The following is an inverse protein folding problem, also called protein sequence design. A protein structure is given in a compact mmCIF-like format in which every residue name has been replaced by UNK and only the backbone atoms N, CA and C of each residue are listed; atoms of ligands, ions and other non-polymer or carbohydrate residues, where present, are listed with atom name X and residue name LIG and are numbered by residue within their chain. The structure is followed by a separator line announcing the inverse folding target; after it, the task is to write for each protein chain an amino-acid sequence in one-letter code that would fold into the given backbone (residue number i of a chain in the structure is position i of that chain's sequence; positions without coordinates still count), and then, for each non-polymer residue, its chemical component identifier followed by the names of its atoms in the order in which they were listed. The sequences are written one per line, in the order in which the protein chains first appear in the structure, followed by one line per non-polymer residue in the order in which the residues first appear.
data_IF_314542306031
#
_entry.id   IF_314542306031
#
_cell.length_a   1.000
_cell.length_b   1.000
_cell.length_c   1.000
_cell.angle_alpha   90.00
_cell.angle_beta   90.00
_cell.angle_gamma   90.00
#
_symmetry.space_group_name_H-M   'P 1'
#
loop_
_entity.id
_entity.type
_entity.pdbx_description
1 polymer ?
#
# COMPACT_ATOMS: atom_id res chain seq x y z
N UNK A 1 3.91 21.34 -22.04
CA UNK A 1 4.23 21.51 -20.91
C UNK A 1 5.05 20.97 -20.64
N UNK A 2 5.31 21.21 -18.95
CA UNK A 2 6.17 20.39 -18.35
C UNK A 2 5.47 19.27 -17.84
N UNK A 3 5.98 17.90 -17.53
CA UNK A 3 5.14 16.94 -16.80
C UNK A 3 4.24 17.02 -15.21
N UNK A 4 4.23 18.11 -14.85
CA UNK A 4 3.96 18.26 -13.45
C UNK A 4 2.52 19.69 -14.06
N UNK A 5 3.34 20.49 -14.87
CA UNK A 5 2.24 21.34 -15.64
C UNK A 5 0.84 20.53 -16.19
N UNK A 6 1.36 19.81 -16.70
CA UNK A 6 0.47 18.64 -17.71
C UNK A 6 -0.80 18.22 -16.56
N UNK A 7 -0.16 17.48 -15.31
CA UNK A 7 -0.65 17.06 -14.44
C UNK A 7 -1.78 17.93 -13.83
N UNK A 8 -0.65 19.11 -13.43
CA UNK A 8 -1.90 20.48 -12.83
C UNK A 8 -3.04 20.88 -13.34
N UNK A 9 -2.73 21.47 -15.33
CA UNK A 9 -3.83 21.73 -16.20
C UNK A 9 -4.97 20.36 -15.85
N UNK A 10 -4.75 19.40 -15.82
CA UNK A 10 -5.72 18.23 -15.86
C UNK A 10 -6.35 18.31 -14.56
N UNK A 11 -5.79 18.16 -13.42
CA UNK A 11 -6.68 18.71 -11.91
C UNK A 11 -7.43 19.88 -11.66
N UNK A 12 -6.82 21.03 -12.85
CA UNK A 12 -7.64 21.96 -12.48
C UNK A 12 -8.72 21.93 -13.45
N UNK A 13 -8.97 20.84 -14.13
CA UNK A 13 -10.10 20.53 -15.28
C UNK A 13 -9.60 21.31 -16.94
N UNK A 14 -8.27 21.64 -16.83
CA UNK A 14 -7.88 22.57 -18.48
C UNK A 14 -7.51 21.61 -19.46
N UNK A 15 -7.59 21.53 -20.64
CA UNK A 15 -6.88 21.10 -21.34
C UNK A 15 -5.22 21.03 -21.51
N UNK A 16 -4.72 19.69 -20.97
CA UNK A 16 -3.31 19.77 -21.30
C UNK A 16 -2.74 19.41 -22.58
N UNK A 17 -1.66 19.55 -22.46
CA UNK A 17 -0.87 19.52 -24.19
C UNK A 17 -1.11 17.66 -24.49
N UNK A 18 -0.94 16.75 -23.57
CA UNK A 18 -1.31 15.34 -23.51
C UNK A 18 -2.35 14.68 -22.28
N UNK A 19 -2.94 13.48 -22.62
CA UNK A 19 -3.51 12.89 -21.24
C UNK A 19 -1.70 12.74 -19.83
N UNK A 20 -2.07 13.16 -18.96
CA UNK A 20 -1.09 12.48 -17.74
C UNK A 20 -1.37 11.07 -17.36
N UNK A 21 0.23 10.35 -17.49
CA UNK A 21 0.03 9.10 -17.06
C UNK A 21 0.58 8.59 -15.87
N UNK A 22 0.46 8.01 -15.26
CA UNK A 22 0.90 7.47 -14.20
C UNK A 22 0.81 5.58 -14.20
N UNK A 23 2.07 5.03 -14.07
CA UNK A 23 2.03 4.18 -13.75
C UNK A 23 3.66 3.85 -12.44
N UNK A 24 2.54 2.99 -11.08
CA UNK A 24 3.99 2.96 -10.15
C UNK A 24 4.10 3.61 -9.53
N UNK A 25 3.24 4.61 -9.42
CA UNK A 25 3.65 6.10 -8.33
C UNK A 25 2.60 5.84 -7.06
N UNK A 26 1.95 4.47 -7.06
CA UNK A 26 0.53 4.20 -5.50
C UNK A 26 0.31 2.41 -5.70
N UNK A 27 0.27 2.12 -4.65
CA UNK A 27 -0.34 0.78 -4.57
C UNK A 27 -1.35 0.08 -5.89
N UNK A 28 -2.29 0.81 -6.25
CA UNK A 28 -3.62 0.99 -7.15
C UNK A 28 -3.26 1.26 -8.35
N UNK A 29 -1.68 1.78 -8.67
CA UNK A 29 -1.01 1.78 -10.23
C UNK A 29 -0.11 1.52 -10.39
N UNK A 30 0.18 0.46 -9.29
CA UNK A 30 1.26 -0.35 -9.76
C UNK A 30 1.58 -1.37 -10.68
N UNK A 31 2.84 -1.88 -10.70
CA UNK A 31 3.19 -2.73 -12.36
C UNK A 31 3.68 -4.16 -11.52
N UNK A 32 3.06 -5.27 -11.52
CA UNK A 32 3.87 -6.94 -11.13
C UNK A 32 5.19 -6.83 -11.72
N UNK A 33 6.17 -7.45 -10.40
CA UNK A 33 7.21 -7.40 -10.96
C UNK A 33 7.98 -8.11 -12.54
N UNK A 34 7.09 -9.17 -12.69
CA UNK A 34 7.21 -9.74 -13.97
C UNK A 34 7.13 -8.34 -15.12
N UNK A 35 5.60 -7.49 -15.18
CA UNK A 35 5.72 -6.70 -16.34
C UNK A 35 6.99 -5.68 -15.91
N UNK A 36 7.51 -5.54 -14.95
CA UNK A 36 8.50 -4.53 -15.26
C UNK A 36 9.61 -5.12 -15.64
N UNK A 37 10.35 -5.96 -15.15
CA UNK A 37 11.30 -6.76 -15.83
C UNK A 37 10.98 -7.02 -17.17
N UNK A 38 10.01 -6.85 -18.20
CA UNK A 38 9.43 -6.94 -19.52
C UNK A 38 9.69 -6.01 -20.28
N UNK A 39 9.25 -4.83 -19.21
CA UNK A 39 9.59 -3.62 -19.65
C UNK A 39 10.76 -2.52 -20.07
N UNK A 40 11.68 -3.11 -18.78
CA UNK A 40 12.70 -2.75 -19.22
C UNK A 40 13.27 -3.78 -20.46
N UNK A 41 13.34 -4.92 -20.47
CA UNK A 41 13.70 -5.26 -21.64
C UNK A 41 12.91 -4.87 -22.90
N UNK A 42 12.02 -4.32 -23.02
CA UNK A 42 11.45 -4.22 -23.78
C UNK A 42 11.70 -2.31 -25.11
N UNK A 43 12.12 -1.70 -23.45
CA UNK A 43 12.94 -0.50 -23.82
C UNK A 43 14.25 -0.44 -23.90
N UNK A 44 14.80 -2.03 -23.94
CA UNK A 44 16.30 -2.23 -24.06
C UNK A 44 17.36 -1.53 -22.50
N UNK A 45 16.61 -1.02 -21.55
CA UNK A 45 17.27 -0.70 -20.74
C UNK A 45 18.06 -1.67 -19.71
N UNK A 46 18.55 -1.18 -18.71
CA UNK A 46 19.51 -2.69 -17.84
C UNK A 46 18.99 -3.48 -17.44
N UNK A 47 19.36 -4.64 -17.72
CA UNK A 47 18.64 -5.93 -17.05
C UNK A 47 19.42 -6.33 -15.77
N UNK A 48 18.60 -6.31 -14.79
CA UNK A 48 18.59 -6.42 -13.23
C UNK A 48 17.46 -6.70 -12.38
N UNK A 49 17.51 -7.45 -11.56
CA UNK A 49 16.48 -8.12 -10.62
C UNK A 49 15.54 -6.84 -9.94
N UNK A 50 14.52 -7.36 -10.54
CA UNK A 50 13.49 -6.02 -10.02
C UNK A 50 13.13 -5.43 -8.39
N UNK A 51 13.43 -4.48 -7.99
CA UNK A 51 12.74 -4.16 -6.49
C UNK A 51 11.57 -4.86 -6.23
N UNK A 52 10.73 -5.70 -5.37
CA UNK A 52 9.67 -6.02 -4.90
C UNK A 52 8.94 -5.07 -4.11
N UNK A 53 8.78 -3.46 -3.71
CA UNK A 53 8.16 -2.65 -2.86
C UNK A 53 7.26 -2.81 -2.18
N UNK A 54 6.22 -3.39 -3.00
CA UNK A 54 4.80 -4.19 -2.29
C UNK A 54 4.71 -5.68 -2.59
N UNK A 55 5.10 -6.31 -1.11
CA UNK A 55 5.25 -8.52 -1.50
C UNK A 55 4.10 -8.43 -2.01
N UNK A 56 3.02 -7.67 -1.30
CA UNK A 56 1.26 -8.02 -1.01
C UNK A 56 0.97 -8.94 -2.36
N UNK A 57 1.51 -7.35 -3.17
CA UNK A 57 0.60 -7.68 -4.85
C UNK A 57 1.78 -8.47 -5.66
N UNK A 58 3.01 -8.42 -5.32
CA UNK A 58 4.48 -8.73 -5.88
C UNK A 58 4.74 -7.27 -6.96
N UNK A 59 4.31 -6.34 -6.28
CA UNK A 59 4.60 -4.87 -7.28
C UNK A 59 5.83 -4.76 -7.55
N UNK A 60 6.49 -4.70 -8.65
CA UNK A 60 8.21 -3.93 -8.54
C UNK A 60 8.25 -2.93 -9.13
N UNK A 61 9.36 -2.20 -8.13
CA UNK A 61 9.68 -0.70 -8.68
C UNK A 61 9.55 -0.33 -9.24
N UNK A 62 8.81 0.73 -10.21
CA UNK A 62 9.00 1.27 -11.33
C UNK A 62 10.72 2.76 -11.33
N UNK A 63 11.59 2.24 -11.71
CA UNK A 63 12.61 3.20 -11.20
C UNK A 63 12.58 4.36 -11.96
N UNK A 64 13.21 5.42 -12.26
CA UNK A 64 13.64 6.52 -12.95
C UNK A 64 13.70 6.38 -14.35
N UNK A 65 14.64 6.01 -14.60
CA UNK A 65 14.75 5.29 -16.28
C UNK A 65 13.74 4.72 -16.87
N UNK A 66 12.72 3.93 -15.87
CA UNK A 66 11.72 3.11 -16.71
C UNK A 66 10.58 4.05 -16.94
N UNK A 67 10.38 4.75 -16.08
CA UNK A 67 9.50 5.98 -15.86
C UNK A 67 9.66 6.89 -17.18
N UNK A 68 11.08 7.36 -17.21
CA UNK A 68 11.62 8.23 -18.13
C UNK A 68 11.35 7.67 -19.80
N UNK A 69 11.84 6.43 -20.44
CA UNK A 69 11.23 6.00 -21.00
C UNK A 69 9.83 5.43 -21.38
N UNK A 70 9.18 5.23 -20.48
CA UNK A 70 7.73 5.05 -20.63
C UNK A 70 6.70 6.28 -20.65
N UNK A 71 7.59 8.09 -20.21
CA UNK A 71 6.65 9.12 -20.47
C UNK A 71 6.22 9.23 -19.85
N UNK A 72 6.32 9.10 -18.65
CA UNK A 72 5.39 9.05 -16.85
C UNK A 72 5.48 10.48 -16.61
N UNK A 73 4.32 10.96 -16.10
CA UNK A 73 4.50 12.27 -15.55
C UNK A 73 4.02 12.66 -14.47
N UNK A 74 4.10 11.53 -13.38
CA UNK A 74 4.18 11.23 -12.13
C UNK A 74 4.88 10.33 -11.32
N UNK A 75 5.25 10.74 -10.05
CA UNK A 75 6.02 9.93 -8.76
C UNK A 75 5.47 9.79 -7.68
N UNK A 76 5.99 8.49 -7.50
CA UNK A 76 5.51 8.15 -6.17
C UNK A 76 6.38 8.23 -5.04
N UNK A 77 5.35 8.58 -3.96
CA UNK A 77 6.09 8.17 -2.56
C UNK A 77 5.21 7.40 -1.54
N UNK A 78 5.65 6.28 -1.33
CA UNK A 78 5.11 5.30 -0.91
C UNK A 78 5.36 5.32 1.16
N UNK A 79 4.95 4.65 1.76
CA UNK A 79 5.24 4.71 3.10
C UNK A 79 6.55 3.44 2.89
N UNK A 80 7.43 4.18 4.34
CA UNK A 80 8.32 3.26 4.61
C UNK A 80 8.27 2.04 5.14
N UNK A 81 6.92 1.48 5.70
CA UNK A 81 6.77 -0.20 5.79
C UNK A 81 5.63 -0.61 4.59
N UNK A 82 6.02 -1.96 4.75
CA UNK A 82 4.97 -2.65 3.83
C UNK A 82 3.66 -2.93 4.83
N UNK A 83 2.69 -3.13 4.26
CA UNK A 83 1.59 -3.87 4.79
C UNK A 83 1.75 -4.91 5.57
N UNK A 84 2.59 -5.72 6.02
CA UNK A 84 3.00 -6.68 6.66
C UNK A 84 3.45 -5.73 8.12
N UNK A 85 4.29 -4.44 7.86
CA UNK A 85 4.63 -3.44 8.85
C UNK A 85 6.11 -3.53 8.98
N UNK A 86 7.08 -4.35 8.51
CA UNK A 86 8.56 -4.13 8.15
C UNK A 86 8.77 -3.03 7.23
N UNK A 87 9.87 -2.57 7.23
CA UNK A 87 10.37 -1.62 6.40
C UNK A 87 11.22 -2.37 4.82
N UNK A 88 10.89 -1.85 3.73
CA UNK A 88 11.44 -1.79 2.50
C UNK A 88 13.18 -1.30 2.20
N UNK A 89 14.15 -1.86 2.95
CA UNK A 89 15.24 -1.69 3.16
C UNK A 89 16.31 -2.85 3.30
N UNK A 90 17.82 -2.66 3.07
CA UNK A 90 18.57 -4.18 3.41
C UNK A 90 18.06 -5.57 1.83
N UNK A 91 17.84 -4.73 0.88
CA UNK A 91 17.20 -6.01 -0.13
C UNK A 91 18.24 -6.91 -0.25
N UNK A 92 17.71 -8.06 -0.18
CA UNK A 92 17.90 -9.43 -0.46
C UNK A 92 17.46 -10.12 -1.78
N UNK A 93 18.32 -10.74 -2.91
CA UNK A 93 17.65 -11.51 -4.09
C UNK A 93 16.51 -12.70 -3.16
N UNK A 94 15.62 -12.44 -3.37
CA UNK A 94 14.55 -13.94 -3.65
C UNK A 94 13.88 -14.29 -5.01
N UNK A 95 14.06 -15.83 -4.50
CA UNK A 95 13.19 -16.82 -6.05
C UNK A 95 12.22 -16.58 -5.85
N UNK A 96 11.38 -16.35 -6.81
CA UNK A 96 9.78 -15.96 -6.82
C UNK A 96 8.73 -17.32 -7.08
N UNK A 97 8.07 -18.30 -6.92
CA UNK A 97 7.25 -19.33 -7.25
C UNK A 97 7.51 -19.09 -9.13
N UNK A 98 7.20 -18.48 -9.69
CA UNK A 98 7.40 -18.68 -10.74
C UNK A 98 8.82 -18.42 -11.41
N UNK A 99 9.58 -19.01 -10.74
CA UNK A 99 11.53 -18.69 -11.23
C UNK A 99 12.01 -17.03 -11.49
N UNK A 100 11.32 -16.17 -11.28
CA UNK A 100 11.90 -15.13 -11.11
C UNK A 100 13.01 -14.69 -10.55
N UNK A 101 14.00 -14.18 -10.15
CA UNK A 101 14.55 -13.32 -9.26
C UNK A 101 14.86 -11.97 -9.38
N UNK A 102 14.01 -12.11 -7.69
CA UNK A 102 13.84 -10.18 -7.35
C UNK A 102 14.59 -9.73 -6.30
N UNK A 103 14.57 -8.70 -6.14
CA UNK A 103 15.42 -8.02 -4.77
C UNK A 103 13.52 -7.44 -3.71
N UNK A 104 13.49 -8.28 -2.78
CA UNK A 104 13.33 -7.78 -1.95
C UNK A 104 13.53 -7.46 -0.48
N UNK A 105 13.02 -6.70 0.76
CA UNK A 105 13.42 -6.48 1.62
C UNK A 105 14.06 -7.55 2.23
N UNK A 106 15.17 -6.53 3.27
CA UNK A 106 15.95 -7.72 4.14
C UNK A 106 15.15 -8.63 5.35
N UNK A 107 14.20 -7.76 5.61
CA UNK A 107 13.29 -7.83 6.98
C UNK A 107 12.14 -8.91 6.36
N UNK A 108 12.09 -9.08 5.17
CA UNK A 108 11.09 -10.23 4.29
C UNK A 108 11.19 -11.82 4.91
N UNK A 109 10.55 -11.92 5.78
CA UNK A 109 10.96 -13.34 6.19
C UNK A 109 9.69 -14.71 6.06
N UNK A 110 9.92 -15.61 5.73
CA UNK A 110 9.27 -16.60 4.90
C UNK A 110 9.55 -17.87 5.33
N UNK A 111 8.54 -19.06 5.29
CA UNK A 111 8.72 -20.28 5.36
C UNK A 111 7.82 -20.86 4.10
N UNK A 112 7.79 -21.85 4.01
CA UNK A 112 7.23 -23.09 2.91
C UNK A 112 6.48 -24.13 3.66
N UNK A 113 5.38 -24.55 3.63
CA UNK A 113 4.16 -25.11 4.24
C UNK A 113 4.49 -26.57 3.44
N UNK A 114 3.05 -27.62 4.42
CA UNK A 114 3.33 -28.79 3.92
C UNK A 114 2.79 -29.09 2.30
N UNK A 115 1.83 -28.15 2.01
CA UNK A 115 1.07 -28.01 0.54
C UNK A 115 1.91 -27.14 -0.42
N UNK A 116 3.02 -25.91 0.05
CA UNK A 116 4.07 -25.41 -1.36
C UNK A 116 3.90 -24.23 -0.86
N UNK A 117 2.85 -24.00 0.26
CA UNK A 117 2.43 -22.63 0.17
C UNK A 117 3.38 -21.52 1.04
N UNK A 118 3.74 -20.52 0.12
CA UNK A 118 4.49 -19.38 0.43
C UNK A 118 4.14 -18.58 1.93
N UNK A 119 4.51 -18.72 3.10
CA UNK A 119 3.78 -17.93 4.22
C UNK A 119 4.79 -16.76 4.80
N UNK A 120 4.26 -15.39 4.88
CA UNK A 120 4.73 -14.41 5.22
C UNK A 120 4.68 -13.91 6.54
N UNK A 121 5.53 -13.70 7.53
CA UNK A 121 5.31 -13.08 8.98
C UNK A 121 5.15 -11.78 9.07
N UNK A 122 4.11 -11.17 10.21
CA UNK A 122 4.20 -9.79 10.30
C UNK A 122 5.44 -9.05 10.98
N UNK A 123 5.81 -8.02 10.65
CA UNK A 123 7.19 -7.47 11.08
C UNK A 123 8.50 -8.17 10.62
N UNK A 124 8.61 -9.21 9.97
CA UNK A 124 9.47 -10.01 9.85
C UNK A 124 9.59 -10.84 11.07
N UNK A 125 8.30 -11.03 11.54
CA UNK A 125 8.84 -11.98 12.96
C UNK A 125 8.18 -13.62 12.82
N UNK A 126 9.23 -14.24 12.49
CA UNK A 126 8.71 -15.78 12.44
C UNK A 126 8.17 -16.35 14.03
N UNK A 127 8.52 -15.52 14.77
CA UNK A 127 7.53 -15.88 15.92
C UNK A 127 5.95 -15.84 16.01
N UNK A 128 5.40 -15.27 15.74
CA UNK A 128 3.72 -14.92 15.49
C UNK A 128 3.87 -15.56 14.41
N UNK A 129 2.61 -15.66 14.58
CA UNK A 129 1.44 -16.74 13.37
C UNK A 129 1.78 -16.17 11.98
N UNK A 130 1.88 -16.90 10.67
CA UNK A 130 1.80 -16.11 9.97
C UNK A 130 0.88 -15.28 9.24
N UNK A 131 0.73 -13.95 8.30
CA UNK A 131 0.03 -12.83 8.17
C UNK A 131 -0.24 -13.32 6.52
N UNK A 132 0.48 -13.67 5.91
CA UNK A 132 -0.01 -13.90 4.29
C UNK A 132 0.65 -14.65 3.42
N UNK A 133 -0.14 -15.47 2.78
CA UNK A 133 -0.19 -16.75 2.16
C UNK A 133 -0.07 -16.61 0.59
N UNK A 134 0.68 -17.22 0.15
CA UNK A 134 0.83 -17.55 -1.71
C UNK A 134 1.00 -19.12 -2.08
N UNK A 135 -0.21 -19.23 -2.36
CA UNK A 135 0.47 -20.79 -3.14
C UNK A 135 1.35 -20.99 -4.29
N UNK A 136 1.59 -21.72 -4.49
CA UNK A 136 2.80 -21.74 -5.96
C UNK A 136 1.93 -21.54 -6.66
N UNK A 137 0.74 -21.55 -6.93
CA UNK A 137 -0.08 -21.58 -8.21
C UNK A 137 -0.08 -19.53 -8.53
N UNK A 138 -0.09 -19.10 -7.40
CA UNK A 138 -0.55 -17.80 -6.87
C UNK A 138 0.81 -16.75 -7.52
N UNK A 139 0.38 -14.98 -7.92
CA UNK A 139 1.10 -14.30 -8.62
C UNK A 139 0.90 -13.46 -7.06
N UNK A 140 0.27 -13.51 -5.92
CA UNK A 140 0.61 -12.73 -5.04
C UNK A 140 0.07 -13.33 -3.44
N UNK A 141 0.20 -12.75 -2.56
CA UNK A 141 -0.43 -13.14 -1.45
C UNK A 141 -1.62 -12.95 -1.00
N UNK A 142 -2.20 -13.43 -0.35
CA UNK A 142 -3.39 -13.04 0.63
C UNK A 142 -3.01 -13.25 1.78
N UNK A 143 -4.38 -12.28 2.56
CA UNK A 143 -3.88 -12.32 4.13
C UNK A 143 -4.48 -13.44 4.54
N UNK A 144 -3.55 -13.90 5.74
CA UNK A 144 -4.52 -15.24 6.88
C UNK A 144 -5.61 -14.21 7.66
N UNK A 145 -6.32 -14.61 8.00
CA UNK A 145 -7.25 -13.63 9.08
C UNK A 145 -6.83 -14.30 10.44
N UNK A 146 -6.48 -13.56 11.58
CA UNK A 146 -5.78 -13.93 12.38
C UNK A 146 -6.88 -13.78 13.56
N UNK A 147 -8.16 -13.49 13.36
CA UNK A 147 -9.32 -12.80 14.67
C UNK A 147 -9.44 -13.92 15.49
N UNK A 148 -9.23 -13.85 16.78
CA UNK A 148 -9.83 -14.74 17.77
C UNK A 148 -11.12 -14.78 17.47
N UNK A 149 -12.12 -15.33 18.78
CA UNK A 149 -13.30 -15.31 19.37
C UNK A 149 -13.82 -13.77 19.68
N UNK A 150 -14.39 -13.18 19.04
CA UNK A 150 -15.15 -11.87 19.71
C UNK A 150 -15.83 -12.13 20.82
N UNK A 151 -15.95 -11.23 21.65
CA UNK A 151 -17.00 -10.84 22.71
C UNK A 151 -18.30 -9.67 22.57
N UNK A 152 -19.29 -9.95 21.87
CA UNK A 152 -19.51 -9.26 20.99
C UNK A 152 -20.34 -8.28 21.93
N UNK A 153 -20.84 -8.48 23.46
CA UNK A 153 -21.46 -7.41 24.61
C UNK A 153 -20.59 -6.79 25.04
N UNK A 154 -18.86 -6.60 24.18
CA UNK A 154 -17.95 -5.71 24.78
C UNK A 154 -17.25 -5.32 24.18
N UNK A 155 -17.37 -5.56 22.84
CA UNK A 155 -16.53 -4.48 21.70
C UNK A 155 -16.29 -3.37 21.67
N UNK A 156 -14.54 -3.35 21.35
CA UNK A 156 -13.99 -1.97 21.76
C UNK A 156 -13.42 -1.73 20.13
N UNK A 157 -13.76 0.23 19.87
CA UNK A 157 -13.75 0.44 18.85
C UNK A 157 -11.96 1.08 18.49
N UNK A 158 -11.48 1.02 19.98
CA UNK A 158 -10.19 1.08 19.98
C UNK A 158 -9.31 -0.15 19.41
N UNK A 159 -9.68 -1.10 19.66
CA UNK A 159 -9.42 -2.49 19.00
C UNK A 159 -9.01 -2.57 17.85
N UNK A 160 -9.37 -1.82 16.81
CA UNK A 160 -9.61 -1.60 15.42
C UNK A 160 -8.38 -0.48 15.31
N UNK A 161 -7.95 -0.32 15.81
CA UNK A 161 -7.17 1.35 15.47
C UNK A 161 -5.25 0.82 15.90
N UNK A 162 -5.38 -0.12 16.23
CA UNK A 162 -4.00 -0.59 16.69
C UNK A 162 -2.66 -0.11 15.82
N UNK A 163 -2.98 -0.08 14.47
CA UNK A 163 -2.30 0.20 13.71
C UNK A 163 -2.09 1.59 13.16
N UNK A 164 -3.34 2.15 13.64
CA UNK A 164 -3.64 3.81 13.11
C UNK A 164 -2.95 4.90 14.22
N UNK A 165 -2.26 5.80 14.15
CA UNK A 165 -1.19 6.37 14.80
C UNK A 165 -0.96 7.72 14.37
N UNK A 166 -0.05 9.15 14.70
CA UNK A 166 0.41 9.72 14.24
C UNK A 166 1.83 9.43 13.12
N UNK A 167 2.36 9.65 12.37
CA UNK A 167 3.42 9.92 12.13
C UNK A 167 4.48 9.68 12.86
N UNK A 168 5.62 8.40 12.83
CA UNK A 168 6.82 8.49 13.18
C UNK A 168 7.62 9.85 12.78
N UNK A 169 8.97 9.82 13.78
CA UNK A 169 10.19 10.93 12.84
C UNK A 169 10.89 10.27 11.95
N UNK A 170 11.01 8.87 11.96
CA UNK A 170 11.53 8.40 10.77
C UNK A 170 10.59 8.19 9.25
N UNK A 171 9.21 8.15 9.89
CA UNK A 171 7.91 8.09 8.45
C UNK A 171 8.44 9.62 8.16
N UNK A 172 8.20 10.63 9.19
CA UNK A 172 8.22 11.97 8.59
C UNK A 172 9.25 12.53 7.65
N UNK A 173 10.51 11.88 8.26
CA UNK A 173 12.06 11.81 7.49
C UNK A 173 11.91 11.42 6.43
N UNK A 174 11.27 10.19 6.32
CA UNK A 174 11.07 9.34 4.99
C UNK A 174 9.91 10.03 4.27
N UNK A 175 8.65 10.44 4.12
CA UNK A 175 8.07 11.49 3.20
C UNK A 175 8.85 12.61 3.00
N UNK A 176 9.66 13.48 3.95
CA UNK A 176 10.22 14.34 3.53
C UNK A 176 11.55 14.37 2.20
N UNK A 177 11.89 13.23 2.45
CA UNK A 177 13.24 12.73 1.57
C UNK A 177 12.61 12.23 0.31
N UNK A 178 11.74 11.78 0.59
CA UNK A 178 11.20 10.89 -0.75
C UNK A 178 10.52 11.98 -1.45
N UNK A 179 9.73 12.90 -1.05
CA UNK A 179 9.05 13.85 -1.50
C UNK A 179 9.59 15.00 -2.30
N UNK A 180 11.13 15.60 -1.77
CA UNK A 180 11.94 16.36 -2.54
C UNK A 180 13.06 15.33 -3.55
N UNK A 181 13.06 13.97 -3.37
CA UNK A 181 13.21 13.38 -4.71
C UNK A 181 12.80 13.49 -6.01
N UNK A 182 11.02 12.84 -5.54
CA UNK A 182 10.16 12.52 -6.43
C UNK A 182 10.17 14.40 -6.88
N UNK A 183 10.00 15.67 -6.35
CA UNK A 183 9.82 16.90 -6.79
C UNK A 183 11.22 17.21 -7.92
N UNK A 184 12.45 16.21 -7.58
CA UNK A 184 13.35 16.88 -8.16
C UNK A 184 13.71 15.78 -9.84
N UNK A 185 12.55 14.99 -9.66
CA UNK A 185 12.48 14.23 -10.96
C UNK A 185 11.85 15.09 -12.03
N UNK A 186 11.09 16.70 -11.79
CA UNK A 186 9.85 17.01 -12.25
C UNK A 186 8.64 16.74 -13.09
N UNK A 187 8.12 15.35 -12.46
CA UNK A 187 7.09 14.84 -12.19
C UNK A 187 6.14 15.37 -11.36
N UNK A 188 4.98 15.54 -11.05
CA UNK A 188 3.77 15.96 -10.12
C UNK A 188 4.29 14.95 -9.15
N UNK A 189 3.92 15.48 -7.81
CA UNK A 189 4.26 14.07 -6.80
C UNK A 189 2.78 13.50 -6.21
N UNK A 190 2.72 12.57 -6.07
CA UNK A 190 1.62 11.93 -5.18
C UNK A 190 2.42 10.89 -4.63
N UNK A 191 1.92 11.57 -3.35
CA UNK A 191 1.91 10.38 -1.88
C UNK A 191 1.03 9.65 -1.38
N UNK A 192 0.75 8.85 -0.94
CA UNK A 192 -0.16 7.22 -0.42
C UNK A 192 0.72 7.55 0.97
N UNK A 193 -0.08 8.06 1.68
CA UNK A 193 0.13 8.32 3.43
C UNK A 193 -0.15 7.13 4.41
N UNK A 194 -0.85 6.26 3.56
CA UNK A 194 -1.44 5.26 4.49
C UNK A 194 -2.07 5.62 5.72
N UNK A 195 -2.80 4.81 6.07
CA UNK A 195 -4.21 4.96 7.24
C UNK A 195 -5.25 5.86 7.03
N UNK A 196 -5.46 5.84 5.75
CA UNK A 196 -6.79 6.92 5.26
C UNK A 196 -7.75 6.44 4.69
N UNK A 197 -7.41 5.05 4.44
CA UNK A 197 -8.42 4.26 3.72
C UNK A 197 -9.15 3.11 4.61
N UNK A 198 -10.62 3.66 5.15
CA UNK A 198 -11.44 3.29 5.76
C UNK A 198 -11.86 2.05 5.13
N UNK A 199 -11.64 0.95 6.41
CA UNK A 199 -12.44 -0.46 6.28
C UNK A 199 -12.16 -0.97 5.00
N UNK A 200 -11.02 -0.38 4.21
CA UNK A 200 -10.27 -1.50 3.16
C UNK A 200 -9.85 -2.83 3.63
N UNK A 201 -10.60 -3.97 2.69
CA UNK A 201 -10.54 -5.12 3.22
C UNK A 201 -9.42 -6.03 2.86
N UNK A 202 -8.13 -5.38 2.72
CA UNK A 202 -6.76 -5.77 2.34
C UNK A 202 -6.62 -5.55 3.65
N UNK A 203 -6.69 -4.46 4.43
CA UNK A 203 -5.68 -4.20 5.50
C UNK A 203 -6.90 -4.44 6.80
N UNK A 204 -8.10 -4.77 6.84
CA UNK A 204 -9.08 -4.57 7.92
C UNK A 204 -8.44 -6.25 9.25
N UNK A 205 -7.60 -7.24 8.06
CA UNK A 205 -7.32 -8.47 8.98
C UNK A 205 -5.71 -8.23 9.39
N UNK A 206 -5.23 -7.18 9.19
CA UNK A 206 -4.03 -6.25 9.71
C UNK A 206 -3.15 -6.69 9.88
N UNK A 207 -2.40 -7.61 8.83
CA UNK A 207 -1.10 -8.13 8.07
C UNK A 207 0.20 -8.03 8.95
N UNK A 208 0.24 -6.54 8.98
CA UNK A 208 0.89 -5.81 10.06
C UNK A 208 1.36 -6.36 11.53
N UNK A 209 0.14 -7.21 11.88
CA UNK A 209 0.28 -6.92 13.86
C UNK A 209 0.54 -8.42 13.75
N UNK A 210 1.56 -8.65 15.27
CA UNK A 210 1.64 -10.07 15.37
C UNK A 210 0.17 -10.79 16.20
N UNK A 211 -0.54 -10.13 16.73
CA UNK A 211 -1.84 -10.79 17.58
C UNK A 211 -3.13 -9.67 16.96
N UNK A 212 -3.13 -9.34 16.15
CA UNK A 212 -4.59 -8.26 15.41
C UNK A 212 -5.91 -8.25 16.41
N UNK A 213 -6.75 -7.28 17.39
CA UNK A 213 -7.65 -7.03 17.86
C UNK A 213 -8.66 -6.74 17.48
N UNK A 214 -9.90 -7.12 17.94
CA UNK A 214 -11.03 -6.12 17.27
C UNK A 214 -11.49 -7.12 15.78
N UNK A 215 -12.65 -6.83 15.48
CA UNK A 215 -13.03 -7.24 14.48
C UNK A 215 -12.20 -6.95 12.77
N UNK A 216 -11.66 -8.15 12.33
CA UNK A 216 -10.45 -8.41 11.24
C UNK A 216 -10.78 -9.25 10.43
N UNK A 217 -11.68 -10.23 10.80
CA UNK A 217 -12.53 -11.23 9.75
C UNK A 217 -13.14 -10.42 8.56
N UNK A 218 -13.00 -10.83 7.47
CA UNK A 218 -13.82 -10.02 6.56
C UNK A 218 -15.09 -10.38 6.55
N UNK A 219 -15.75 -11.48 6.91
CA UNK A 219 -16.99 -11.70 6.57
C UNK A 219 -17.88 -11.01 7.69
N UNK A 220 -16.91 -11.39 8.87
CA UNK A 220 -17.25 -10.24 10.22
C UNK A 220 -17.69 -8.89 10.39
N UNK A 221 -16.50 -8.37 9.38
CA UNK A 221 -16.43 -6.70 9.13
C UNK A 221 -17.40 -6.57 8.20
N UNK A 222 -17.95 -7.29 7.39
CA UNK A 222 -19.08 -7.14 6.54
C UNK A 222 -20.39 -6.83 7.06
N UNK A 223 -20.68 -8.41 7.76
CA UNK A 223 -21.72 -7.96 8.71
C UNK A 223 -21.67 -7.20 9.65
N UNK A 224 -20.71 -6.69 10.47
CA UNK A 224 -20.87 -5.78 11.31
C UNK A 224 -20.84 -4.21 10.51
N UNK A 225 -20.87 -3.48 9.56
CA UNK A 225 -21.50 -2.66 8.53
C UNK A 225 -22.68 -2.90 8.70
N UNK A 226 -23.39 -3.76 8.62
CA UNK A 226 -24.68 -3.84 8.37
C UNK A 226 -25.80 -4.12 9.86
N UNK A 227 -24.72 -4.61 10.70
CA UNK A 227 -25.79 -5.05 11.86
C UNK A 227 -24.82 -4.15 13.55
N UNK A 228 -24.08 -3.57 13.52
CA UNK A 228 -23.16 -3.15 14.69
C UNK A 228 -22.54 -1.55 13.94
N UNK A 229 -23.84 -0.98 13.58
CA UNK A 229 -23.82 0.48 12.55
C UNK A 229 -22.80 1.24 13.61
N UNK A 230 -23.34 1.55 15.20
CA UNK A 230 -22.87 2.52 16.22
C UNK A 230 -21.46 2.31 16.34
N UNK A 231 -20.96 1.02 16.62
CA UNK A 231 -19.55 0.58 16.63
C UNK A 231 -18.65 1.07 15.18
N UNK A 232 -19.06 0.36 14.28
CA UNK A 232 -18.08 0.72 12.89
C UNK A 232 -18.37 2.34 13.09
N UNK A 233 -19.23 2.94 12.80
CA UNK A 233 -19.23 4.63 12.95
C UNK A 233 -18.13 4.97 13.81
N UNK A 234 -18.09 4.48 15.24
CA UNK A 234 -16.95 5.21 16.37
C UNK A 234 -15.58 4.56 15.52
N UNK A 235 -15.65 3.70 15.22
CA UNK A 235 -14.01 3.17 14.87
C UNK A 235 -13.88 3.90 13.48
N UNK A 236 -14.61 4.66 12.45
CA UNK A 236 -14.47 5.53 11.62
C UNK A 236 -14.12 6.59 11.54
N UNK A 237 -15.18 6.99 12.76
CA UNK A 237 -14.68 8.27 13.00
C UNK A 237 -13.36 8.85 14.15
N UNK A 238 -12.87 7.73 14.63
CA UNK A 238 -11.80 8.20 15.16
C UNK A 238 -10.48 7.65 14.02
N UNK A 239 -10.71 6.81 12.80
CA UNK A 239 -9.83 6.73 12.05
C UNK A 239 -9.71 7.70 11.63
N UNK A 240 -10.73 8.75 10.97
CA UNK A 240 -10.78 9.72 10.16
C UNK A 240 -9.83 11.05 11.32
N UNK A 241 -10.22 10.97 12.23
CA UNK A 241 -9.51 12.27 13.16
C UNK A 241 -8.22 11.69 13.31
N UNK A 242 -8.03 10.04 13.23
CA UNK A 242 -6.16 10.01 13.23
C UNK A 242 -5.64 10.76 11.93
N UNK A 243 -6.28 10.51 10.89
CA UNK A 243 -6.18 10.54 9.30
C UNK A 243 -5.55 12.01 9.35
N UNK A 244 -6.98 12.94 9.30
CA UNK A 244 -7.20 14.01 9.44
C UNK A 244 -5.57 14.78 10.25
N UNK A 245 -4.77 14.26 11.62
CA UNK A 245 -3.86 14.39 12.31
C UNK A 245 -2.56 14.02 11.57
N UNK A 246 -2.69 13.14 10.89
CA UNK A 246 -1.60 12.53 10.12
C UNK A 246 -1.36 13.26 8.82
N UNK A 247 -2.13 14.00 8.30
CA UNK A 247 -2.59 14.83 6.79
C UNK A 247 -1.95 16.38 7.50
N UNK A 248 -2.21 16.58 8.69
CA UNK A 248 -1.68 17.98 8.75
C UNK A 248 -0.02 18.04 9.53
N UNK A 249 -0.03 16.61 9.65
CA UNK A 249 1.85 16.50 10.32
C UNK A 249 2.73 16.49 9.27
N UNK A 250 2.09 15.95 7.81
CA UNK A 250 2.83 15.91 6.84
C UNK A 250 2.49 17.29 6.39
N UNK A 251 1.52 17.47 6.40
CA UNK A 251 1.53 19.21 5.37
C UNK A 251 2.26 20.38 6.39
N UNK A 252 2.27 20.15 7.56
CA UNK A 252 3.45 20.97 8.05
C UNK A 252 4.85 20.70 7.65
N UNK A 253 5.38 19.14 7.46
CA UNK A 253 6.34 18.99 7.02
C UNK A 253 6.83 19.24 5.39
N UNK A 254 6.34 19.15 4.94
CA UNK A 254 6.48 19.51 3.40
C UNK A 254 5.67 20.61 2.92
N UNK A 255 4.72 21.24 3.39
CA UNK A 255 4.06 22.40 2.28
C UNK A 255 3.13 22.08 1.33
N UNK A 256 3.25 22.88 0.35
CA UNK A 256 2.85 22.08 -1.15
C UNK A 256 3.50 21.80 -1.95
N UNK A 257 4.08 20.71 -1.58
CA UNK A 257 5.10 19.77 -2.38
C UNK A 257 4.28 18.82 -3.29
N UNK A 258 3.53 18.34 -2.57
CA UNK A 258 2.34 17.44 -2.97
C UNK A 258 1.39 17.83 -4.07
N UNK A 259 1.71 17.08 -5.10
CA UNK A 259 0.45 17.69 -6.28
C UNK A 259 -1.37 16.44 -6.13
N UNK A 260 -1.07 15.58 -5.79
CA UNK A 260 -1.75 14.59 -5.57
C UNK A 260 -1.93 13.79 -4.30
N UNK A 261 -3.20 13.35 -3.54
CA UNK A 261 -2.71 12.60 -2.16
C UNK A 261 -3.60 11.33 -2.78
N UNK A 262 -3.03 10.09 -2.76
CA UNK A 262 -3.53 9.01 -2.48
C UNK A 262 -4.55 8.70 -1.37
N UNK A 263 -6.12 9.09 -1.23
CA UNK A 263 -6.94 8.93 0.09
C UNK A 263 -7.22 7.12 0.47
N UNK A 264 -7.75 6.81 -0.52
CA UNK A 264 -8.46 5.43 0.25
C UNK A 264 -8.26 4.37 -1.41
N UNK A 265 -7.99 3.18 -0.91
CA UNK A 265 -7.68 1.97 -1.92
C UNK A 265 -9.19 1.43 -1.35
N UNK A 266 -10.18 1.29 -0.62
CA UNK A 266 -10.99 0.89 -0.36
C UNK A 266 -12.46 0.56 -1.39
N UNK A 267 -12.52 -0.02 -1.71
CA UNK A 267 -13.72 -0.55 -2.56
C UNK A 267 -15.17 -0.66 -2.23
N UNK A 268 -16.01 0.56 -2.18
CA UNK A 268 -17.39 1.02 -2.49
C UNK A 268 -18.23 0.33 -2.97
N UNK A 269 -17.91 -0.86 -4.17
CA UNK A 269 -18.56 -1.20 -4.76
C UNK A 269 -18.24 -2.22 -5.93
N UNK A 270 -19.04 -3.17 -6.03
CA UNK A 270 -18.46 -3.75 -7.02
C UNK A 270 -18.71 -3.36 -8.52
N UNK A 271 -18.70 -4.01 -9.18
CA UNK A 271 -18.29 -3.60 -10.89
C UNK A 271 -19.85 -3.45 -11.49
N UNK A 272 -21.49 -3.61 -10.87
CA UNK A 272 -22.38 -3.58 -10.82
C UNK A 272 -23.57 -2.60 -10.17
N UNK A 273 -22.85 -2.67 -8.89
CA UNK A 273 -23.73 -1.90 -7.63
C UNK A 273 -22.36 -1.87 -7.00
N UNK A 274 -23.41 -0.50 -5.77
CA UNK A 274 -22.43 0.23 -4.58
C UNK A 274 -23.08 -1.13 -3.65
N UNK A 275 -21.35 -0.95 -2.33
CA UNK A 275 -21.94 -1.67 -1.56
C UNK A 275 -22.38 -1.15 -0.32
N UNK A 276 -22.01 0.57 -0.74
CA UNK A 276 -22.87 1.39 0.50
C UNK A 276 -24.08 1.87 0.15
N UNK A 277 -25.01 2.57 0.87
CA UNK A 277 -25.67 3.79 0.43
C UNK A 277 -24.94 5.34 0.59
N UNK A 278 -25.46 6.02 -0.38
CA UNK A 278 -24.93 7.63 -0.16
C UNK A 278 -25.66 8.00 1.29
#
# INVERSE_FOLDING_TARGET
MTKRERVRAALAHRDPDRVPVDFGATTVTGIHSLCVERLRAHFGLERRPVKVHVPYNMLGLVEDDLADAMGLDIAGVLPRNTVYGYPNEHWKEFQTPWGQVVLISGHFQYTTDANGDLLTYPLGDVTAPPSGRMPPSSYFFDTIIRQGQIDEDHLNPEDNLQEFGPLSEADLAHFKTGIAAAAGTGRAVIAAIGGTGFGDIAWVPAPGLRHPKGIRDITEWYVSLATRRDYVQAVFSRQCEIAMARLQQLHAAVGDAIDIIYLCGTDFGTQTSRFCSL
#
